data_IF_654748678543
#
_entry.id   IF_654748678543
#
_cell.length_a   1.000
_cell.length_b   1.000
_cell.length_c   1.000
_cell.angle_alpha   90.00
_cell.angle_beta   90.00
_cell.angle_gamma   90.00
#
_symmetry.space_group_name_H-M   'P 1'
#
loop_
_entity.id
_entity.type
_entity.pdbx_description
1 polymer ?
#
# COMPACT_ATOMS: atom_id res chain seq x y z
N UNK A 1 -7.83 3.23 -22.73
CA UNK A 1 -6.55 2.42 -22.05
C UNK A 1 -6.62 1.21 -21.57
N UNK A 2 -5.86 0.07 -21.61
CA UNK A 2 -5.59 -0.58 -20.09
C UNK A 2 -4.26 -1.17 -19.75
N UNK A 3 -4.36 -1.51 -18.44
CA UNK A 3 -3.26 -2.65 -17.76
C UNK A 3 -3.29 -3.62 -18.96
N UNK A 4 -2.19 -4.16 -19.53
CA UNK A 4 -1.83 -5.92 -19.43
C UNK A 4 -0.69 -6.00 -18.85
N UNK A 5 -1.35 -7.44 -18.39
CA UNK A 5 0.10 -7.89 -17.36
C UNK A 5 0.68 -8.89 -18.34
N UNK A 6 2.15 -8.83 -18.60
CA UNK A 6 2.72 -9.69 -19.21
C UNK A 6 3.74 -11.00 -17.79
N UNK A 7 3.94 -12.14 -18.41
CA UNK A 7 5.29 -12.95 -17.61
C UNK A 7 6.41 -13.20 -18.39
N UNK A 8 7.28 -12.99 -17.57
CA UNK A 8 8.76 -13.06 -18.26
C UNK A 8 9.95 -13.56 -17.84
N UNK A 9 10.37 -14.36 -17.64
CA UNK A 9 11.77 -14.84 -16.70
C UNK A 9 11.03 -15.41 -14.80
N UNK A 10 10.22 -15.56 -15.32
CA UNK A 10 9.43 -15.67 -14.03
C UNK A 10 8.68 -14.76 -12.86
N UNK A 11 8.80 -13.28 -13.29
CA UNK A 11 8.48 -11.89 -13.20
C UNK A 11 7.11 -11.41 -14.03
N UNK A 12 6.43 -10.82 -13.20
CA UNK A 12 4.88 -9.78 -13.61
C UNK A 12 5.22 -8.49 -14.47
N UNK A 13 5.15 -8.26 -14.88
CA UNK A 13 5.45 -6.80 -15.68
C UNK A 13 3.93 -6.08 -15.68
N UNK A 14 3.66 -4.65 -15.69
CA UNK A 14 2.59 -4.08 -16.33
C UNK A 14 2.97 -3.46 -17.41
N UNK A 15 1.86 -3.41 -18.71
CA UNK A 15 2.42 -2.64 -19.70
C UNK A 15 0.69 -1.65 -20.26
N UNK A 16 1.20 -0.16 -20.17
CA UNK A 16 -0.15 0.58 -20.89
C UNK A 16 -0.56 0.03 -21.97
N UNK A 17 -1.72 -0.06 -22.48
CA UNK A 17 -2.02 -0.36 -23.68
C UNK A 17 -2.95 0.42 -24.29
N UNK A 18 -3.04 1.12 -25.26
CA UNK A 18 -4.03 1.43 -25.88
C UNK A 18 -5.22 1.17 -26.82
N UNK A 19 -6.40 1.13 -27.10
CA UNK A 19 -7.19 0.85 -28.43
C UNK A 19 -6.93 2.02 -29.60
N UNK A 20 -7.14 1.84 -30.54
CA UNK A 20 -6.95 2.30 -31.79
C UNK A 20 -7.88 1.86 -33.05
N UNK A 21 -8.11 2.90 -34.33
CA UNK A 21 -8.49 2.36 -35.36
C UNK A 21 -7.61 2.44 -36.44
N UNK A 22 -7.18 1.50 -36.87
CA UNK A 22 -5.75 1.95 -38.05
C UNK A 22 -6.39 2.82 -39.31
N UNK A 23 -5.92 2.84 -40.37
CA UNK A 23 -6.21 3.16 -41.58
C UNK A 23 -7.11 2.93 -42.38
N UNK A 24 -7.77 1.66 -42.06
CA UNK A 24 -8.70 1.16 -42.82
C UNK A 24 -9.93 0.94 -41.43
N UNK A 25 -9.90 1.86 -40.93
CA UNK A 25 -11.36 1.81 -39.56
C UNK A 25 -10.93 0.38 -38.74
N UNK A 26 -10.37 -0.48 -38.60
CA UNK A 26 -10.16 -1.52 -37.92
C UNK A 26 -9.67 -1.29 -36.55
N UNK A 27 -10.73 -2.17 -35.41
CA UNK A 27 -9.95 -1.32 -34.36
C UNK A 27 -8.51 -2.34 -33.97
N UNK A 28 -7.95 -2.24 -33.11
CA UNK A 28 -6.51 -2.57 -32.90
C UNK A 28 -5.90 -2.27 -31.65
N UNK A 29 -5.06 -2.57 -31.25
CA UNK A 29 -4.38 -1.98 -30.02
C UNK A 29 -2.91 -2.52 -30.55
N UNK A 30 -2.28 -1.31 -29.29
CA UNK A 30 -0.44 -1.33 -29.49
C UNK A 30 -0.26 -1.22 -28.01
N UNK A 31 0.99 -1.29 -27.73
CA UNK A 31 1.42 -1.45 -26.32
C UNK A 31 2.61 0.39 -26.24
N UNK A 32 2.37 1.01 -25.65
CA UNK A 32 2.53 2.43 -25.48
C UNK A 32 3.74 2.39 -24.87
N UNK A 33 4.13 1.57 -23.47
CA UNK A 33 4.82 1.41 -22.68
C UNK A 33 5.20 0.35 -21.41
N UNK A 34 6.27 -0.15 -21.30
CA UNK A 34 5.89 -0.88 -20.08
C UNK A 34 6.01 -0.20 -18.68
N UNK A 35 5.17 -0.44 -18.08
CA UNK A 35 5.26 0.62 -16.97
C UNK A 35 6.15 -0.17 -15.63
N UNK A 36 7.19 -1.30 -15.69
CA UNK A 36 7.48 -2.06 -15.20
C UNK A 36 7.09 -2.97 -14.19
N UNK A 37 8.19 -3.61 -13.56
CA UNK A 37 7.48 -4.75 -12.59
C UNK A 37 6.09 -4.79 -11.22
N UNK A 38 5.60 -5.66 -11.14
CA UNK A 38 4.20 -5.82 -10.70
C UNK A 38 4.43 -6.64 -9.43
N UNK A 39 5.33 -6.48 -8.91
CA UNK A 39 6.08 -7.65 -7.35
C UNK A 39 5.71 -6.50 -6.58
N UNK A 40 5.07 -6.99 -5.46
CA UNK A 40 5.53 -5.70 -4.60
C UNK A 40 7.09 -5.10 -4.16
N UNK A 41 6.76 -3.87 -3.85
CA UNK A 41 8.44 -2.75 -3.70
C UNK A 41 8.39 -3.04 -5.00
N UNK A 42 7.57 -3.08 -6.42
CA UNK A 42 8.51 -3.18 -7.42
C UNK A 42 8.40 -1.76 -7.87
N UNK A 43 8.40 -1.80 -9.62
CA UNK A 43 8.52 -0.25 -10.30
C UNK A 43 7.56 0.20 -10.36
N UNK A 44 5.99 -0.55 -10.05
CA UNK A 44 4.57 0.09 -10.45
C UNK A 44 4.30 0.61 -8.92
N UNK A 45 4.64 0.14 -7.74
CA UNK A 45 4.08 0.56 -6.43
C UNK A 45 5.05 1.93 -6.61
N UNK A 46 6.43 1.97 -6.71
CA UNK A 46 6.51 3.46 -7.21
C UNK A 46 6.04 4.24 -7.81
N UNK A 47 5.83 3.84 -9.12
CA UNK A 47 4.86 4.59 -10.39
C UNK A 47 3.95 4.95 -9.43
N UNK A 48 3.07 4.56 -8.92
CA UNK A 48 1.42 4.80 -8.02
C UNK A 48 2.03 5.63 -6.62
N UNK A 49 2.78 5.16 -6.14
CA UNK A 49 3.37 6.26 -5.26
C UNK A 49 3.86 7.86 -5.87
N UNK A 50 4.17 7.59 -6.71
CA UNK A 50 4.50 9.22 -6.95
C UNK A 50 3.57 9.99 -8.16
N UNK A 51 2.46 9.00 -8.68
CA UNK A 51 1.43 9.48 -8.94
C UNK A 51 -0.05 10.14 -8.14
N UNK A 52 0.11 9.56 -7.31
CA UNK A 52 -0.57 9.89 -6.00
C UNK A 52 -0.18 10.71 -5.31
N UNK A 53 1.38 11.01 -5.08
CA UNK A 53 2.11 12.73 -4.92
C UNK A 53 1.62 14.02 -6.06
N UNK A 54 2.19 13.38 -7.21
CA UNK A 54 1.79 14.68 -8.36
C UNK A 54 0.22 14.98 -8.56
N UNK A 55 -1.26 14.26 -7.64
CA UNK A 55 -1.76 14.12 -7.85
C UNK A 55 -2.27 15.17 -6.42
N UNK A 56 -1.48 15.46 -5.35
CA UNK A 56 -2.02 15.68 -3.94
C UNK A 56 -2.50 14.77 -3.61
N UNK A 57 -3.14 13.94 -3.92
CA UNK A 57 -3.38 12.58 -2.93
C UNK A 57 -2.14 12.20 -1.80
N UNK A 58 -2.73 12.39 -0.40
CA UNK A 58 -1.80 11.86 0.61
C UNK A 58 -1.54 10.33 0.26
N UNK A 59 0.15 9.82 0.36
CA UNK A 59 0.10 8.66 0.11
C UNK A 59 -0.99 7.30 1.28
N UNK A 60 -1.42 6.90 1.09
CA UNK A 60 -2.17 6.11 1.99
C UNK A 60 -1.32 5.62 2.94
N UNK A 61 -1.60 6.00 4.12
CA UNK A 61 -0.45 5.93 5.65
C UNK A 61 -0.23 4.24 5.50
N UNK A 62 0.76 3.81 5.79
CA UNK A 62 1.60 2.90 6.06
C UNK A 62 0.49 2.43 7.30
N UNK A 63 -0.09 1.17 7.43
CA UNK A 63 -0.62 0.65 9.00
C UNK A 63 0.67 0.63 9.69
N UNK A 64 1.37 1.14 9.46
CA UNK A 64 3.08 1.54 10.83
C UNK A 64 3.68 2.88 11.01
N UNK A 65 2.61 3.80 9.69
CA UNK A 65 3.14 5.41 9.77
C UNK A 65 2.89 5.67 11.42
N UNK A 66 1.70 5.36 12.12
CA UNK A 66 1.66 5.48 13.44
C UNK A 66 2.45 4.43 14.45
N UNK A 67 2.99 3.84 14.06
CA UNK A 67 4.18 2.95 14.90
C UNK A 67 5.22 3.61 15.61
N UNK A 68 5.05 4.15 16.97
CA UNK A 68 5.73 5.19 17.43
C UNK A 68 6.46 4.19 18.11
N UNK A 69 8.29 3.74 18.47
CA UNK A 69 8.84 2.97 19.58
C UNK A 69 8.44 3.95 20.67
N UNK A 70 7.99 3.56 21.45
CA UNK A 70 8.28 3.95 22.68
C UNK A 70 9.19 3.24 23.43
N UNK A 71 10.21 4.29 23.79
CA UNK A 71 11.13 4.22 24.91
C UNK A 71 11.26 3.16 25.87
N UNK A 72 12.11 1.94 25.88
CA UNK A 72 11.59 0.69 26.79
C UNK A 72 11.23 1.60 28.62
N UNK A 73 11.66 1.98 28.82
CA UNK A 73 11.37 3.01 30.36
C UNK A 73 10.10 3.16 30.80
N UNK A 74 9.02 3.44 29.26
CA UNK A 74 7.61 4.11 29.22
C UNK A 74 6.82 2.78 29.33
N UNK A 75 7.29 1.62 28.74
CA UNK A 75 5.84 0.62 28.69
C UNK A 75 6.12 0.07 29.99
N UNK A 76 7.02 0.23 31.09
CA UNK A 76 7.22 -0.84 32.45
C UNK A 76 6.56 0.17 32.82
N UNK A 77 5.70 1.59 32.96
CA UNK A 77 4.77 2.05 33.99
C UNK A 77 3.69 1.70 33.41
N UNK A 78 3.15 1.58 31.96
CA UNK A 78 1.81 1.37 31.43
C UNK A 78 1.42 0.01 31.91
N UNK A 79 2.45 -0.86 31.87
CA UNK A 79 2.03 -2.33 32.07
C UNK A 79 2.04 -2.25 33.46
N UNK A 80 2.47 -2.30 34.53
CA UNK A 80 2.37 -1.53 36.12
C UNK A 80 1.58 -1.21 36.33
N UNK A 81 0.83 -0.13 35.79
CA UNK A 81 -0.50 0.67 36.13
C UNK A 81 -1.61 -0.66 35.47
N UNK A 82 -1.42 -1.18 34.15
CA UNK A 82 -2.33 -2.35 34.31
C UNK A 82 -2.41 -3.35 34.97
N UNK A 83 -1.27 -4.30 35.52
CA UNK A 83 -1.45 -5.18 36.44
C UNK A 83 -2.00 -4.61 37.91
N UNK A 84 -1.86 -3.82 38.28
CA UNK A 84 -2.29 -2.90 39.22
C UNK A 84 -3.46 -3.03 39.16
N UNK A 85 -4.20 -2.42 38.03
CA UNK A 85 -5.52 -2.19 37.94
C UNK A 85 -6.15 -3.18 37.90
N UNK A 86 -5.93 -3.97 37.30
CA UNK A 86 -5.99 -5.64 37.58
C UNK A 86 -6.50 -6.56 38.76
N UNK A 87 -4.76 -6.51 39.28
CA UNK A 87 -4.92 -6.71 41.34
C UNK A 87 -5.89 -5.77 42.21
N UNK A 88 -6.15 -4.67 41.44
CA UNK A 88 -7.30 -4.19 42.60
C UNK A 88 -8.81 -4.69 41.94
N UNK A 89 -8.65 -5.03 40.88
CA UNK A 89 -10.30 -5.68 40.41
C UNK A 89 -10.72 -4.65 39.69
N UNK A 90 -10.80 -3.59 39.48
CA UNK A 90 -11.19 -2.45 39.03
C UNK A 90 -11.85 -2.84 37.19
N UNK A 91 -11.66 -4.08 36.45
CA UNK A 91 -12.02 -4.48 34.98
C UNK A 91 -13.25 -4.61 35.58
N UNK A 92 -14.09 -4.85 36.71
CA UNK A 92 -15.25 -5.32 37.04
C UNK A 92 -16.15 -3.56 37.43
N UNK A 93 -15.77 -2.16 37.71
CA UNK A 93 -16.60 -1.39 37.70
C UNK A 93 -16.67 -0.64 36.68
N UNK A 94 -15.54 -0.83 35.36
CA UNK A 94 -16.18 -0.16 33.66
C UNK A 94 -17.15 -1.38 33.67
N UNK A 95 -17.57 -2.18 34.22
CA UNK A 95 -19.30 -2.45 33.52
C UNK A 95 -20.63 -2.64 34.07
N UNK A 96 -20.37 -1.63 35.11
CA UNK A 96 -21.47 -1.37 35.80
C UNK A 96 -22.01 -0.27 35.68
#
# INVERSE_FOLDING_TARGET
>A
MFIKVTQSGGRRYAQLVESFRNDEGKPRQRTVCTLGRLESGGDVDTLIASLQRARGIAPAASALDDLRFTDSRHAGDIWALSELWRTLGFDDLATS
#
